data_IF_778498122380
#
_entry.id   IF_778498122380
#
_cell.length_a   1.000
_cell.length_b   1.000
_cell.length_c   1.000
_cell.angle_alpha   90.00
_cell.angle_beta   90.00
_cell.angle_gamma   90.00
#
_symmetry.space_group_name_H-M   'P 1'
#
loop_
_entity.id
_entity.type
_entity.pdbx_description
1 polymer ?
#
# COMPACT_ATOMS: atom_id res chain seq x y z
N UNK A 1 -69.01 8.31 17.60
CA UNK A 1 -70.16 9.85 17.32
C UNK A 1 -70.08 11.20 17.83
N UNK A 2 -69.45 11.95 17.36
CA UNK A 2 -69.35 12.67 16.55
C UNK A 2 -67.85 13.70 15.96
N UNK A 3 -67.50 13.13 14.23
CA UNK A 3 -67.76 13.84 12.87
C UNK A 3 -67.61 15.32 13.38
N UNK A 4 -66.98 16.25 12.52
CA UNK A 4 -66.57 16.29 10.93
C UNK A 4 -66.00 17.47 10.80
N UNK A 5 -64.38 18.03 10.49
CA UNK A 5 -64.48 18.61 9.50
C UNK A 5 -62.98 19.04 8.58
N UNK A 6 -63.14 18.41 7.28
CA UNK A 6 -61.74 18.86 6.49
C UNK A 6 -61.25 19.74 6.06
N UNK A 7 -60.46 20.21 5.44
CA UNK A 7 -59.86 21.08 4.28
C UNK A 7 -58.70 21.91 4.78
N UNK A 8 -57.68 21.72 3.69
CA UNK A 8 -56.82 22.67 2.98
C UNK A 8 -55.76 23.84 3.37
N UNK A 9 -54.18 23.93 3.40
CA UNK A 9 -53.74 23.45 2.35
C UNK A 9 -52.16 24.62 2.47
N UNK A 10 -51.31 24.05 3.04
CA UNK A 10 -49.80 24.37 2.27
C UNK A 10 -49.64 25.92 2.83
N UNK A 11 -48.46 26.19 3.58
CA UNK A 11 -47.13 27.18 3.05
C UNK A 11 -46.19 27.48 4.45
N UNK A 12 -45.44 26.34 4.57
CA UNK A 12 -44.08 26.91 5.24
C UNK A 12 -43.00 26.13 5.25
N UNK A 13 -42.35 25.60 3.73
CA UNK A 13 -41.31 24.92 3.75
C UNK A 13 -40.22 26.26 3.39
N UNK A 14 -39.87 26.79 4.55
CA UNK A 14 -38.24 27.52 4.17
C UNK A 14 -37.69 27.55 5.94
N UNK A 15 -36.81 27.75 6.28
CA UNK A 15 -36.10 27.94 7.74
C UNK A 15 -35.98 26.75 8.35
N UNK A 16 -35.09 25.45 8.02
CA UNK A 16 -34.35 24.57 8.72
C UNK A 16 -33.01 23.90 7.91
N UNK A 17 -32.85 24.17 6.78
CA UNK A 17 -31.90 23.49 6.08
C UNK A 17 -30.27 24.96 6.14
N UNK A 18 -30.70 25.94 7.27
CA UNK A 18 -29.13 26.93 7.47
C UNK A 18 -28.67 26.85 8.26
N UNK A 19 -29.13 25.73 9.30
CA UNK A 19 -28.35 25.14 10.69
C UNK A 19 -27.63 23.81 10.25
N UNK A 20 -28.11 23.08 9.04
CA UNK A 20 -26.99 21.78 9.35
C UNK A 20 -26.16 21.53 8.08
N UNK A 21 -26.23 22.64 6.79
CA UNK A 21 -24.86 22.45 5.98
C UNK A 21 -23.68 23.38 6.55
N UNK A 22 -23.69 24.06 7.27
CA UNK A 22 -22.55 25.01 8.15
C UNK A 22 -21.50 24.23 9.06
N UNK A 23 -22.38 22.70 9.53
CA UNK A 23 -21.07 22.21 10.36
C UNK A 23 -20.68 20.91 9.47
N UNK A 24 -21.22 21.06 8.26
CA UNK A 24 -19.93 19.62 7.62
C UNK A 24 -18.92 20.19 7.33
N UNK A 25 -18.61 21.55 6.67
CA UNK A 25 -17.72 21.96 6.19
C UNK A 25 -16.45 22.29 7.08
N UNK A 26 -16.33 22.32 8.77
CA UNK A 26 -15.39 22.72 9.26
C UNK A 26 -14.75 21.97 9.91
N UNK A 27 -14.79 20.36 9.71
CA UNK A 27 -14.13 19.29 10.24
C UNK A 27 -13.58 18.78 9.34
N UNK A 28 -13.67 19.41 8.41
CA UNK A 28 -11.83 19.10 6.97
C UNK A 28 -11.05 19.76 7.39
N UNK A 29 -10.82 20.60 8.19
CA UNK A 29 -9.84 21.06 8.89
C UNK A 29 -9.51 20.70 10.01
N UNK A 30 -7.76 20.01 10.54
CA UNK A 30 -7.28 19.33 11.65
C UNK A 30 -7.68 18.03 11.85
N UNK A 31 -7.40 17.01 10.90
CA UNK A 31 -6.89 15.57 11.43
C UNK A 31 -5.71 15.50 11.02
N UNK A 32 -5.02 15.85 12.07
CA UNK A 32 -3.68 15.39 11.74
C UNK A 32 -3.40 13.96 11.29
N UNK A 33 -2.25 13.72 10.50
CA UNK A 33 -2.00 12.42 10.03
C UNK A 33 -1.75 11.52 11.56
N UNK A 34 -1.57 12.07 12.33
CA UNK A 34 -1.56 11.04 13.60
C UNK A 34 -2.35 10.86 14.32
N UNK A 35 -4.12 11.30 14.11
CA UNK A 35 -5.44 11.28 14.69
C UNK A 35 -5.68 9.74 14.17
N UNK A 36 -5.05 8.94 12.46
CA UNK A 36 -5.60 8.01 12.42
C UNK A 36 -5.18 6.68 12.80
N UNK A 37 -4.31 6.75 13.88
CA UNK A 37 -3.83 5.34 14.62
C UNK A 37 -3.67 5.59 15.85
N UNK A 38 -4.84 4.61 17.10
CA UNK A 38 -4.34 4.50 18.44
C UNK A 38 -3.33 3.96 18.88
N UNK A 39 -2.09 5.09 19.36
CA UNK A 39 -0.80 4.67 19.64
C UNK A 39 -0.58 3.88 21.09
N UNK A 40 -0.31 2.60 21.20
CA UNK A 40 0.21 1.77 22.06
C UNK A 40 1.32 0.88 21.21
N UNK A 41 2.46 0.89 21.86
CA UNK A 41 2.99 -0.28 21.17
C UNK A 41 2.69 -1.39 21.30
N UNK A 42 2.81 -2.56 20.80
CA UNK A 42 2.56 -3.48 20.75
C UNK A 42 3.54 -4.91 20.69
N UNK A 43 4.09 -4.11 20.01
CA UNK A 43 6.07 -5.11 20.17
C UNK A 43 6.88 -4.57 20.84
N UNK A 44 7.72 -5.40 20.84
CA UNK A 44 9.63 -4.90 21.21
C UNK A 44 10.12 -4.73 20.32
N UNK A 45 10.41 -3.25 19.98
CA UNK A 45 11.38 -2.91 19.19
C UNK A 45 12.90 -2.27 19.42
N UNK A 46 13.19 -2.94 20.18
CA UNK A 46 14.74 -2.28 21.18
C UNK A 46 15.92 -1.75 19.93
N UNK A 47 15.60 -3.53 19.21
CA UNK A 47 16.69 -3.12 17.84
C UNK A 47 16.52 -2.58 17.01
N UNK A 48 14.93 -2.07 16.51
CA UNK A 48 15.23 -1.23 15.51
C UNK A 48 15.09 0.18 16.06
N UNK A 49 14.79 0.17 16.94
CA UNK A 49 15.39 1.93 17.52
C UNK A 49 16.43 1.90 17.51
N UNK A 50 17.55 0.74 17.98
CA UNK A 50 18.86 1.06 18.31
C UNK A 50 19.49 1.19 16.54
N UNK A 51 18.77 0.53 15.80
CA UNK A 51 19.39 1.02 14.56
C UNK A 51 18.98 2.28 14.19
N UNK A 52 17.63 2.64 13.67
CA UNK A 52 17.75 4.16 13.89
C UNK A 52 18.54 5.33 14.66
N UNK A 53 18.93 4.99 16.06
CA UNK A 53 19.64 5.25 17.21
C UNK A 53 20.87 5.88 16.17
N UNK A 54 21.65 4.39 15.44
CA UNK A 54 22.81 4.24 14.89
C UNK A 54 23.01 5.17 13.69
N UNK A 55 21.73 5.20 12.75
CA UNK A 55 21.91 6.37 11.53
C UNK A 55 21.66 7.63 12.48
N UNK A 56 20.91 7.66 13.17
CA UNK A 56 21.04 9.27 13.54
C UNK A 56 22.38 10.10 14.00
N UNK A 57 23.22 9.57 14.31
CA UNK A 57 24.73 9.92 14.36
C UNK A 57 25.24 10.73 13.05
N UNK A 58 24.43 10.20 11.99
CA UNK A 58 25.25 10.96 10.53
C UNK A 58 24.22 11.70 10.24
N UNK A 59 22.83 11.59 10.09
CA UNK A 59 21.51 11.78 9.38
C UNK A 59 21.06 12.58 9.97
N UNK A 60 20.35 13.81 10.41
CA UNK A 60 20.20 14.77 10.81
C UNK A 60 18.14 14.35 10.77
N UNK A 61 17.55 14.16 9.28
CA UNK A 61 16.29 13.32 9.49
C UNK A 61 16.27 12.42 10.64
N UNK A 62 16.92 11.07 10.62
CA UNK A 62 17.58 10.63 11.55
C UNK A 62 17.15 10.31 12.68
N UNK A 63 17.73 11.01 12.94
CA UNK A 63 18.40 12.45 14.40
C UNK A 63 16.51 12.57 14.92
N UNK A 64 15.66 14.08 13.88
CA UNK A 64 14.53 13.56 14.14
C UNK A 64 13.96 12.79 14.45
N UNK A 65 14.02 11.53 13.37
CA UNK A 65 12.82 10.20 13.77
C UNK A 65 12.95 9.70 15.21
N UNK A 66 14.67 9.70 15.54
CA UNK A 66 15.03 9.10 16.77
C UNK A 66 14.15 9.81 17.90
N UNK A 67 14.14 11.38 17.82
CA UNK A 67 13.58 12.57 19.34
C UNK A 67 12.12 12.21 19.05
N UNK A 68 11.39 11.83 17.88
CA UNK A 68 10.02 11.45 18.05
C UNK A 68 9.84 10.03 17.63
N UNK A 69 10.02 9.45 18.30
CA UNK A 69 10.14 8.08 18.08
C UNK A 69 8.92 7.56 18.78
N UNK A 70 8.47 7.69 19.82
CA UNK A 70 7.05 7.68 20.27
C UNK A 70 5.83 8.04 19.50
N UNK A 71 5.90 9.12 18.51
CA UNK A 71 5.28 9.53 17.64
C UNK A 71 4.30 8.46 16.36
N UNK A 72 5.10 7.59 16.58
CA UNK A 72 5.33 6.30 15.15
C UNK A 72 4.80 5.13 15.87
N UNK A 73 3.78 4.67 15.14
CA UNK A 73 3.54 3.64 14.72
C UNK A 73 4.60 2.24 15.07
N UNK A 74 3.81 0.96 15.69
CA UNK A 74 5.43 -0.22 15.52
C UNK A 74 5.49 -0.05 14.07
N UNK A 75 4.65 -0.39 12.95
CA UNK A 75 5.11 -0.17 11.36
C UNK A 75 6.43 0.75 10.88
N UNK A 76 5.60 1.62 11.40
CA UNK A 76 6.96 3.22 10.63
C UNK A 76 8.13 3.42 11.80
N UNK A 77 7.96 2.48 12.73
CA UNK A 77 9.59 2.67 13.32
C UNK A 77 10.10 1.48 12.73
N UNK A 78 9.61 0.22 12.29
CA UNK A 78 10.35 -1.06 11.19
C UNK A 78 10.24 -0.39 9.88
N UNK A 79 9.55 0.44 8.98
CA UNK A 79 10.13 0.85 7.62
C UNK A 79 11.09 1.97 8.62
N UNK A 80 11.33 2.84 8.87
CA UNK A 80 12.42 3.54 9.20
C UNK A 80 13.81 2.98 9.08
N UNK A 81 13.65 1.93 10.04
CA UNK A 81 15.04 0.75 10.08
C UNK A 81 15.13 0.80 9.07
N UNK A 82 14.56 -0.31 8.46
CA UNK A 82 14.77 -1.19 7.67
C UNK A 82 14.57 -0.51 6.07
N UNK A 83 14.51 0.51 5.60
CA UNK A 83 14.14 1.03 4.39
C UNK A 83 14.71 2.51 4.45
N UNK A 84 16.21 3.13 4.24
CA UNK A 84 16.26 4.34 3.92
C UNK A 84 15.64 5.11 2.88
N UNK A 85 15.11 4.65 1.91
CA UNK A 85 14.47 5.33 1.23
C UNK A 85 13.09 6.01 1.66
N UNK A 86 12.34 5.39 2.40
CA UNK A 86 10.84 5.69 3.61
C UNK A 86 11.34 6.78 4.37
N UNK A 87 12.58 7.39 4.43
CA UNK A 87 13.03 8.77 5.49
C UNK A 87 11.92 9.67 5.13
N UNK A 88 11.90 10.27 3.91
CA UNK A 88 10.95 11.19 3.40
C UNK A 88 9.40 11.24 4.02
N UNK A 89 9.40 10.02 3.86
CA UNK A 89 7.54 9.54 4.01
C UNK A 89 7.67 9.34 5.52
N UNK A 90 8.78 9.37 6.30
CA UNK A 90 8.58 8.82 7.94
C UNK A 90 8.79 10.45 8.85
N UNK A 91 9.70 11.13 8.11
CA UNK A 91 9.71 12.57 8.33
C UNK A 91 8.10 13.79 7.74
N UNK A 92 7.47 13.46 6.23
CA UNK A 92 6.58 13.83 6.01
C UNK A 92 5.30 13.08 7.17
N UNK A 93 5.56 12.31 7.60
CA UNK A 93 3.80 11.72 8.64
C UNK A 93 4.38 12.77 9.96
N UNK A 94 5.85 12.65 10.49
CA UNK A 94 6.17 13.59 11.71
C UNK A 94 5.72 14.87 11.66
N UNK A 95 6.02 15.59 10.44
CA UNK A 95 6.18 17.34 10.64
C UNK A 95 4.51 17.34 9.56
N UNK A 96 4.03 17.11 9.24
CA UNK A 96 2.70 16.66 8.60
C UNK A 96 2.62 17.43 7.29
N UNK A 97 3.82 17.25 6.33
CA UNK A 97 4.43 17.69 5.57
C UNK A 97 4.97 16.69 4.06
N UNK A 98 3.74 16.07 3.32
CA UNK A 98 4.02 15.04 2.51
C UNK A 98 4.78 15.18 1.58
N UNK A 99 4.96 16.76 1.08
CA UNK A 99 6.33 16.97 0.40
C UNK A 99 7.85 16.25 0.42
N UNK A 100 7.98 16.37 1.56
CA UNK A 100 9.38 15.38 2.06
C UNK A 100 9.56 13.93 1.46
N UNK A 101 8.12 13.35 1.19
CA UNK A 101 8.54 11.73 0.68
C UNK A 101 8.71 11.72 -0.84
N UNK A 102 9.37 11.14 -1.14
CA UNK A 102 9.92 10.99 -2.72
C UNK A 102 8.67 10.60 -3.64
N UNK A 103 8.25 10.60 -4.67
CA UNK A 103 7.37 9.56 -5.44
C UNK A 103 8.05 8.97 -6.44
N UNK A 104 7.59 7.81 -6.85
CA UNK A 104 8.05 6.69 -7.15
C UNK A 104 9.04 7.11 -8.29
N UNK A 105 8.79 8.15 -9.63
CA UNK A 105 9.29 7.72 -10.35
C UNK A 105 11.03 8.86 -9.74
N UNK A 106 10.85 9.07 -8.73
CA UNK A 106 12.09 9.39 -8.27
C UNK A 106 13.27 8.60 -8.37
N UNK A 107 12.94 7.30 -8.28
CA UNK A 107 14.00 6.28 -7.68
C UNK A 107 14.44 5.73 -8.83
N UNK A 108 14.72 5.91 -10.28
CA UNK A 108 14.99 5.14 -11.43
C UNK A 108 15.25 3.91 -11.44
N UNK A 109 13.83 2.86 -10.75
CA UNK A 109 12.98 2.14 -11.37
C UNK A 109 13.63 1.45 -12.46
N UNK A 110 13.62 0.94 -13.53
CA UNK A 110 13.51 0.93 -14.42
C UNK A 110 13.81 -0.41 -14.72
N UNK A 111 12.30 -1.05 -14.87
CA UNK A 111 11.64 -2.27 -15.14
C UNK A 111 10.97 -2.43 -15.87
N UNK A 112 10.05 -3.23 -16.75
CA UNK A 112 9.36 -3.34 -17.85
C UNK A 112 8.35 -3.54 -17.55
N UNK A 113 7.62 -3.12 -15.94
CA UNK A 113 6.33 -2.50 -15.99
C UNK A 113 6.61 -1.23 -14.69
N UNK A 114 5.72 -0.51 -14.76
CA UNK A 114 5.78 1.38 -13.97
C UNK A 114 5.95 0.69 -12.84
N UNK A 115 6.82 0.82 -12.04
CA UNK A 115 7.15 0.64 -10.52
C UNK A 115 6.58 1.56 -10.04
N UNK A 116 5.99 1.10 -8.66
CA UNK A 116 4.85 2.27 -7.99
C UNK A 116 5.69 1.89 -6.47
N UNK A 117 5.87 2.67 -5.66
CA UNK A 117 6.23 2.49 -3.93
C UNK A 117 5.21 2.67 -3.64
N UNK A 118 4.79 1.61 -2.51
CA UNK A 118 3.62 1.45 -1.50
C UNK A 118 3.62 3.37 -0.43
N UNK A 119 4.51 3.66 -0.42
CA UNK A 119 4.87 4.68 0.33
C UNK A 119 4.76 6.20 -0.61
N UNK A 120 4.55 6.31 -1.37
CA UNK A 120 4.96 7.66 -2.57
C UNK A 120 3.46 8.56 -1.82
N UNK A 121 3.23 9.62 -2.00
CA UNK A 121 3.01 10.97 -1.45
C UNK A 121 1.49 10.66 -2.00
N UNK A 122 1.42 10.36 -3.11
CA UNK A 122 -0.03 10.77 -4.03
C UNK A 122 -1.00 9.35 -3.23
N UNK A 123 -0.37 8.16 -2.21
CA UNK A 123 -1.40 6.97 -1.92
C UNK A 123 -0.90 6.85 -0.45
N UNK A 124 0.10 6.79 -0.31
CA UNK A 124 0.74 6.06 1.47
C UNK A 124 0.56 6.61 2.58
N UNK A 125 -0.10 8.17 2.23
CA UNK A 125 -0.27 8.42 4.12
C UNK A 125 -1.93 8.74 3.78
N UNK A 126 -2.90 7.75 3.01
CA UNK A 126 -4.53 7.23 2.70
C UNK A 126 -4.49 6.39 4.02
N UNK A 127 -5.75 6.22 4.60
CA UNK A 127 -5.84 5.08 5.21
C UNK A 127 -5.89 3.77 4.49
N UNK A 128 -5.70 2.83 5.14
CA UNK A 128 -6.33 1.58 4.74
C UNK A 128 -5.47 0.61 5.83
N UNK A 129 -6.67 -0.63 6.29
CA UNK A 129 -6.50 -1.77 7.04
C UNK A 129 -6.07 -1.81 8.15
N UNK A 130 -6.68 -0.44 8.88
CA UNK A 130 -6.16 -0.14 10.39
C UNK A 130 -4.58 0.91 10.41
N UNK A 131 -4.43 1.58 9.08
CA UNK A 131 -2.98 2.20 9.00
C UNK A 131 -2.85 3.14 7.82
N UNK A 132 -1.62 3.01 7.37
CA UNK A 132 -1.54 3.88 6.19
C UNK A 132 -1.10 2.53 4.75
N UNK A 133 -1.22 3.28 3.58
CA UNK A 133 -1.09 2.45 2.76
C UNK A 133 0.40 2.10 2.65
N UNK A 134 1.12 3.03 2.76
CA UNK A 134 2.75 3.09 2.75
C UNK A 134 3.17 2.07 3.73
N UNK A 135 2.57 2.02 5.00
CA UNK A 135 2.95 0.46 5.42
C UNK A 135 1.92 -0.62 5.47
N UNK A 136 0.92 -0.57 4.85
CA UNK A 136 -0.08 -1.67 4.33
C UNK A 136 -0.18 -1.96 3.30
N UNK A 137 -0.07 -1.25 2.22
CA UNK A 137 -0.90 -1.16 1.15
C UNK A 137 0.09 -2.39 -0.04
N UNK A 138 0.96 -2.79 0.71
CA UNK A 138 1.77 -4.22 -0.73
C UNK A 138 0.87 -4.65 -1.84
N UNK A 139 -0.46 -5.21 -0.77
CA UNK A 139 -1.12 -5.98 -2.19
C UNK A 139 -2.11 -4.67 -2.98
N UNK A 140 -2.73 -3.20 -2.87
CA UNK A 140 -2.92 -2.84 -3.91
C UNK A 140 -1.98 -2.39 -4.56
N UNK A 141 -0.91 -2.08 -4.05
CA UNK A 141 0.19 -1.42 -4.83
C UNK A 141 0.47 -2.29 -6.09
N UNK A 142 0.60 -3.54 -5.44
CA UNK A 142 1.09 -4.39 -6.30
C UNK A 142 0.36 -5.12 -7.68
N UNK A 143 -0.98 -4.83 -6.93
CA UNK A 143 -2.19 -4.93 -8.12
C UNK A 143 -1.98 -3.50 -8.97
N UNK A 144 -1.88 -2.29 -8.53
CA UNK A 144 -1.76 -1.39 -9.42
C UNK A 144 -0.82 -1.54 -10.49
N UNK A 145 0.56 -2.03 -9.98
CA UNK A 145 1.50 -2.23 -11.06
C UNK A 145 1.23 -3.10 -11.99
N UNK A 146 0.74 -4.47 -11.59
CA UNK A 146 0.13 -5.19 -12.71
C UNK A 146 -0.70 -5.22 -13.75
N UNK A 147 -1.51 -4.37 -13.03
CA UNK A 147 -3.13 -3.66 -14.13
C UNK A 147 -1.76 -2.67 -14.82
N UNK A 148 -1.39 -1.69 -14.44
CA UNK A 148 -0.14 -1.16 -15.06
C UNK A 148 0.63 -1.93 -16.27
N UNK A 149 1.44 -3.04 -15.88
CA UNK A 149 1.60 -3.70 -17.06
C UNK A 149 0.59 -4.57 -17.60
N UNK A 150 -0.59 -3.65 -17.95
CA UNK A 150 -1.70 -4.17 -19.09
C UNK A 150 -2.34 -3.52 -19.36
N UNK A 151 -2.01 -2.16 -19.36
CA UNK A 151 -2.25 -1.04 -19.81
C UNK A 151 -3.53 -0.10 -19.10
N UNK A 152 -3.56 -0.52 -18.14
CA UNK A 152 -5.22 -0.56 -17.16
C UNK A 152 -4.29 0.25 -16.11
N UNK A 153 -4.86 1.75 -16.14
CA UNK A 153 -4.35 2.61 -15.09
C UNK A 153 -5.49 2.62 -13.38
N UNK A 154 -4.95 2.38 -12.60
CA UNK A 154 -5.59 2.12 -11.72
C UNK A 154 -4.41 2.37 -10.06
N UNK A 155 -4.54 3.63 -9.65
CA UNK A 155 -3.85 4.29 -8.49
C UNK A 155 -4.13 3.41 -7.62
N UNK A 156 -3.17 2.80 -6.23
CA UNK A 156 -3.03 2.25 -4.87
C UNK A 156 -4.45 2.48 -4.29
N UNK A 157 -4.72 4.12 -4.49
CA UNK A 157 -5.79 4.27 -3.64
C UNK A 157 -6.70 3.69 -3.71
N UNK A 158 -6.93 3.45 -5.00
CA UNK A 158 -8.35 3.63 -5.91
C UNK A 158 -8.85 1.85 -5.08
N UNK A 159 -7.84 1.00 -5.40
CA UNK A 159 -7.44 -0.83 -5.35
C UNK A 159 -7.90 -0.30 -3.78
N UNK A 160 -6.89 0.06 -2.98
CA UNK A 160 -6.88 -0.20 -0.79
C UNK A 160 -8.48 0.16 -0.85
N UNK A 161 -9.17 1.50 -1.39
CA UNK A 161 -10.63 1.76 -1.09
C UNK A 161 -11.73 1.02 -1.65
N UNK A 162 -11.58 -0.07 -2.93
CA UNK A 162 -11.80 -1.00 -3.52
C UNK A 162 -12.01 -2.10 -2.21
N UNK A 163 -11.06 -2.73 -1.66
CA UNK A 163 -10.36 -3.79 -0.62
C UNK A 163 -11.72 -3.73 0.65
N UNK A 164 -11.48 -2.63 1.13
CA UNK A 164 -11.82 -2.06 2.09
C UNK A 164 -13.75 -2.01 2.01
N UNK A 165 -14.18 -1.56 0.83
CA UNK A 165 -15.96 -1.65 0.66
C UNK A 165 -16.10 -3.05 1.00
N UNK A 166 -15.49 -3.64 0.27
CA UNK A 166 -15.99 -5.05 -0.11
C UNK A 166 -15.67 -6.02 0.58
N UNK A 167 -14.56 -5.70 1.78
CA UNK A 167 -14.33 -6.57 2.78
C UNK A 167 -13.32 -8.03 2.39
N UNK A 168 -12.53 -7.39 1.55
CA UNK A 168 -10.92 -7.80 1.64
C UNK A 168 -9.79 -7.31 2.19
N UNK A 169 -10.25 -6.87 3.61
CA UNK A 169 -9.29 -6.56 4.48
C UNK A 169 -9.89 -7.39 5.91
N UNK A 170 -8.50 -8.00 6.18
CA UNK A 170 -8.86 -8.83 7.41
C UNK A 170 -7.68 -8.61 8.26
N UNK A 171 -7.61 -8.62 9.77
CA UNK A 171 -6.79 -8.13 10.56
C UNK A 171 -5.58 -7.30 10.31
N UNK A 172 -6.17 -6.35 9.50
CA UNK A 172 -5.29 -5.06 8.84
C UNK A 172 -4.01 -5.72 7.67
N UNK A 173 -4.67 -6.77 7.07
CA UNK A 173 -4.10 -7.31 5.87
C UNK A 173 -5.01 -7.41 5.47
N UNK A 174 -4.67 -7.26 3.70
CA UNK A 174 -5.49 -7.79 2.44
C UNK A 174 -5.84 -9.23 2.28
N UNK A 175 -6.95 -10.05 2.28
CA UNK A 175 -7.23 -11.15 1.41
C UNK A 175 -6.46 -11.19 0.40
N UNK A 176 -6.73 -12.97 -0.22
CA UNK A 176 -5.62 -13.37 -1.46
C UNK A 176 -7.02 -13.17 -2.60
N UNK A 177 -7.77 -12.84 -1.95
CA UNK A 177 -9.09 -13.24 -2.87
C UNK A 177 -9.27 -12.02 -4.05
N UNK A 178 -8.34 -10.74 -3.04
CA UNK A 178 -8.43 -9.44 -3.98
C UNK A 178 -8.08 -9.66 -4.65
N UNK A 179 -6.90 -10.67 -5.28
CA UNK A 179 -5.63 -10.88 -6.31
C UNK A 179 -7.05 -11.12 -7.39
N UNK A 180 -7.52 -12.38 -7.38
CA UNK A 180 -8.63 -13.10 -8.69
C UNK A 180 -9.67 -12.25 -8.77
N UNK A 181 -10.23 -11.84 -7.68
CA UNK A 181 -11.65 -10.91 -7.83
C UNK A 181 -11.40 -9.83 -8.33
N UNK A 182 -10.36 -8.71 -7.85
CA UNK A 182 -10.14 -7.62 -8.99
C UNK A 182 -9.08 -7.21 -10.06
N UNK A 183 -8.90 -8.21 -10.25
CA UNK A 183 -8.04 -8.44 -11.54
C UNK A 183 -8.77 -8.68 -12.87
N UNK A 184 -10.01 -10.26 -12.64
CA UNK A 184 -10.79 -9.91 -13.21
C UNK A 184 -11.89 -9.35 -13.80
N UNK A 185 -12.42 -8.48 -12.83
CA UNK A 185 -13.06 -7.58 -12.42
C UNK A 185 -13.08 -5.97 -13.63
N UNK A 186 -11.24 -6.11 -13.50
CA UNK A 186 -10.94 -5.66 -14.26
C UNK A 186 -10.81 -5.73 -15.80
N UNK A 187 -10.80 -7.35 -15.82
CA UNK A 187 -11.29 -7.44 -17.46
C UNK A 187 -9.86 -8.42 -18.00
N UNK A 188 -8.88 -8.61 -16.46
CA UNK A 188 -7.74 -9.39 -16.95
C UNK A 188 -7.91 -11.29 -16.86
N UNK A 189 -7.05 -11.89 -17.49
CA UNK A 189 -6.78 -13.38 -16.93
C UNK A 189 -5.78 -13.40 -15.91
N UNK A 190 -6.38 -13.99 -14.70
CA UNK A 190 -5.43 -14.42 -13.34
C UNK A 190 -5.89 -15.91 -12.93
N UNK A 191 -5.30 -16.51 -12.71
CA UNK A 191 -5.19 -17.67 -11.98
C UNK A 191 -3.82 -18.13 -11.07
N UNK A 192 -4.32 -18.82 -9.79
CA UNK A 192 -3.10 -19.30 -8.99
C UNK A 192 -2.43 -20.24 -9.64
N UNK A 193 -1.35 -20.34 -9.24
CA UNK A 193 -0.33 -21.38 -10.02
C UNK A 193 0.68 -21.50 -9.28
N UNK A 194 1.25 -23.30 -9.55
CA UNK A 194 2.42 -23.63 -8.27
C UNK A 194 3.55 -22.91 -8.72
N UNK A 195 4.11 -22.29 -7.65
CA UNK A 195 5.41 -21.30 -7.61
C UNK A 195 6.15 -22.05 -8.07
N UNK A 196 6.37 -23.42 -8.79
CA UNK A 196 7.61 -23.99 -10.09
C UNK A 196 7.43 -23.41 -11.55
N UNK A 197 6.19 -22.94 -11.38
CA UNK A 197 5.75 -22.62 -13.03
C UNK A 197 5.74 -21.06 -12.92
N UNK A 198 6.45 -20.56 -11.82
CA UNK A 198 6.47 -19.10 -12.12
C UNK A 198 8.18 -18.43 -13.29
N UNK A 199 8.70 -19.29 -13.63
CA UNK A 199 9.73 -18.91 -14.66
C UNK A 199 9.01 -19.31 -16.31
N UNK A 200 8.20 -20.61 -16.17
CA UNK A 200 7.65 -20.19 -17.33
C UNK A 200 6.65 -19.58 -17.60
N UNK A 201 5.89 -19.24 -16.80
CA UNK A 201 5.34 -17.95 -17.00
C UNK A 201 5.70 -16.75 -17.55
N UNK A 202 6.83 -16.37 -16.76
CA UNK A 202 7.64 -15.31 -17.20
C UNK A 202 7.79 -15.42 -18.63
N UNK A 203 8.62 -16.89 -18.90
CA UNK A 203 9.26 -16.70 -20.08
C UNK A 203 7.63 -16.64 -21.38
N UNK A 204 6.47 -17.30 -20.88
CA UNK A 204 5.53 -16.70 -21.48
C UNK A 204 5.01 -15.29 -22.00
N UNK A 205 5.63 -14.16 -21.47
CA UNK A 205 5.53 -13.06 -21.08
C UNK A 205 4.50 -12.65 -20.02
N UNK A 206 3.69 -13.25 -19.33
CA UNK A 206 2.75 -12.84 -17.91
C UNK A 206 3.64 -12.07 -17.52
N UNK A 207 2.64 -11.48 -16.15
CA UNK A 207 3.36 -11.40 -15.02
C UNK A 207 2.86 -11.93 -13.99
N UNK A 208 3.46 -12.28 -12.81
CA UNK A 208 3.40 -13.09 -11.86
C UNK A 208 3.16 -12.57 -10.25
N UNK A 209 2.49 -12.32 -9.60
CA UNK A 209 2.09 -11.91 -8.50
C UNK A 209 2.77 -12.79 -7.19
N UNK A 210 3.35 -12.71 -6.52
CA UNK A 210 4.33 -13.80 -5.72
C UNK A 210 3.69 -12.96 -4.16
N UNK A 211 3.65 -14.01 -3.42
CA UNK A 211 3.64 -13.78 -1.93
C UNK A 211 4.55 -14.39 -1.68
N UNK A 212 4.96 -13.21 -0.19
CA UNK A 212 6.19 -14.37 0.19
C UNK A 212 5.96 -14.18 1.38
N UNK A 213 6.35 -15.47 2.38
CA UNK A 213 6.62 -15.33 3.40
C UNK A 213 7.60 -14.87 4.42
N UNK A 214 7.91 -15.15 5.85
CA UNK A 214 9.27 -14.25 5.90
C UNK A 214 10.62 -14.77 5.63
N UNK A 215 11.65 -14.02 5.63
CA UNK A 215 12.88 -14.04 4.74
C UNK A 215 13.52 -12.95 4.26
N UNK A 216 14.27 -12.65 3.31
CA UNK A 216 15.07 -11.52 2.53
C UNK A 216 14.08 -10.52 2.18
N UNK A 217 12.88 -10.83 1.54
CA UNK A 217 11.31 -9.72 1.35
C UNK A 217 10.62 -9.22 2.36
N UNK A 218 10.25 -9.88 4.01
CA UNK A 218 9.42 -9.23 4.71
C UNK A 218 10.18 -10.49 6.15
N UNK A 219 9.55 -9.87 6.98
CA UNK A 219 9.62 -10.43 8.46
C UNK A 219 8.48 -11.08 8.75
N UNK A 220 7.06 -10.66 7.81
CA UNK A 220 6.26 -11.33 8.02
C UNK A 220 5.06 -11.72 6.79
N UNK A 221 4.85 -11.06 5.99
CA UNK A 221 4.41 -11.43 5.05
C UNK A 221 4.25 -10.14 4.16
N UNK A 222 4.27 -10.94 2.41
CA UNK A 222 4.62 -9.72 1.79
C UNK A 222 3.86 -9.99 0.11
N UNK A 223 4.09 -8.87 -1.09
CA UNK A 223 3.03 -9.34 -1.94
C UNK A 223 4.36 -8.37 -2.49
N UNK A 224 4.45 -9.18 -4.32
CA UNK A 224 5.06 -8.09 -4.80
C UNK A 224 4.95 -8.78 -6.44
N UNK A 225 5.47 -8.23 -7.57
CA UNK A 225 4.94 -8.38 -9.22
C UNK A 225 6.76 -9.11 -9.23
N UNK A 226 6.58 -10.07 -10.33
CA UNK A 226 7.38 -10.93 -10.83
C UNK A 226 7.01 -10.10 -12.59
N UNK A 227 8.01 -9.01 -13.05
CA UNK A 227 7.72 -8.07 -14.19
C UNK A 227 8.33 -8.92 -15.49
N UNK A 228 9.08 -10.08 -15.58
CA UNK A 228 9.64 -10.49 -16.25
C UNK A 228 11.08 -10.86 -16.06
N UNK A 229 11.96 -11.84 -17.24
CA UNK A 229 13.09 -12.17 -16.71
C UNK A 229 14.18 -10.93 -17.32
N UNK A 230 15.03 -10.91 -16.81
CA UNK A 230 16.51 -10.74 -17.68
C UNK A 230 16.90 -11.12 -18.88
N UNK A 231 18.08 -11.19 -18.96
CA UNK A 231 18.73 -11.93 -20.23
C UNK A 231 20.03 -12.88 -19.78
N UNK A 232 19.65 -13.10 -18.48
CA UNK A 232 20.48 -14.41 -17.68
C UNK A 232 19.68 -15.12 -17.25
N UNK A 233 18.17 -15.03 -17.63
CA UNK A 233 17.09 -15.35 -16.75
C UNK A 233 16.73 -15.14 -15.23
N UNK A 234 16.86 -14.34 -14.95
CA UNK A 234 17.09 -13.81 -13.66
C UNK A 234 15.37 -13.21 -13.59
N UNK A 235 14.90 -13.21 -12.03
CA UNK A 235 13.34 -12.54 -12.22
C UNK A 235 14.04 -10.55 -11.78
N UNK A 236 12.98 -10.16 -13.27
CA UNK A 236 13.10 -8.68 -12.60
C UNK A 236 11.65 -8.32 -11.60
N UNK A 237 11.82 -8.06 -10.26
CA UNK A 237 11.00 -8.00 -9.59
C UNK A 237 10.80 -6.46 -9.58
N UNK A 238 9.20 -5.99 -9.40
CA UNK A 238 8.71 -5.09 -8.65
C UNK A 238 8.36 -4.76 -6.80
N UNK A 239 9.12 -4.77 -5.68
CA UNK A 239 8.94 -4.84 -5.02
C UNK A 239 8.26 -3.36 -4.19
N UNK A 240 6.86 -3.60 -4.09
CA UNK A 240 6.13 -2.30 -3.37
C UNK A 240 6.78 -1.65 -2.19
N UNK A 241 7.65 -2.12 -1.40
CA UNK A 241 8.33 -1.58 -0.46
C UNK A 241 9.38 -1.57 -0.15
N UNK A 242 10.58 -2.06 -1.79
CA UNK A 242 11.62 -1.60 -1.68
C UNK A 242 11.94 -1.30 -3.26
N UNK A 243 12.70 -0.31 -2.88
CA UNK A 243 13.52 -0.04 -3.97
C UNK A 243 14.61 -0.82 -4.48
N UNK A 244 15.46 -1.08 -3.30
CA UNK A 244 16.88 -1.95 -3.45
C UNK A 244 16.04 -3.27 -4.15
N UNK A 245 15.22 -3.76 -3.56
CA UNK A 245 14.90 -5.12 -4.20
C UNK A 245 14.24 -4.94 -5.35
N UNK A 246 13.75 -3.77 -5.73
CA UNK A 246 13.29 -3.20 -7.89
C UNK A 246 14.29 -3.41 -8.15
N UNK A 247 15.61 -2.68 -8.02
CA UNK A 247 16.71 -2.92 -8.92
C UNK A 247 17.93 -3.23 -8.85
N UNK A 248 17.15 -5.12 -7.95
CA UNK A 248 18.23 -6.31 -8.21
C UNK A 248 17.40 -7.19 -9.11
N UNK A 249 18.00 -8.54 -9.12
CA UNK A 249 18.02 -9.19 -10.24
C UNK A 249 17.62 -9.93 -9.42
N UNK A 250 16.52 -11.30 -9.22
CA UNK A 250 16.77 -12.37 -8.79
C UNK A 250 17.09 -13.83 -9.21
N UNK A 251 17.62 -14.67 -8.79
CA UNK A 251 17.98 -16.03 -9.34
C UNK A 251 16.50 -16.85 -8.09
N UNK A 252 15.86 -17.39 -8.86
CA UNK A 252 14.51 -18.49 -8.34
C UNK A 252 14.86 -19.22 -7.67
N UNK A 253 15.85 -20.19 -7.69
CA UNK A 253 16.71 -20.82 -6.75
C UNK A 253 16.88 -20.14 -5.21
N UNK A 254 17.15 -19.10 -5.26
CA UNK A 254 17.55 -17.77 -4.09
C UNK A 254 16.45 -17.95 -3.20
N UNK A 255 15.00 -17.24 -4.47
CA UNK A 255 13.96 -16.93 -3.58
C UNK A 255 12.66 -17.73 -3.23
N UNK A 256 12.44 -18.78 -4.20
CA UNK A 256 11.69 -19.81 -3.85
C UNK A 256 11.57 -20.88 -2.34
N UNK A 257 12.32 -20.89 -2.26
CA UNK A 257 11.75 -20.96 -0.70
C UNK A 257 11.12 -20.32 -0.02
N UNK A 258 11.20 -18.69 0.08
CA UNK A 258 10.54 -17.78 0.84
C UNK A 258 9.00 -17.47 0.13
N UNK A 259 8.84 -17.50 -1.31
CA UNK A 259 7.54 -18.05 -2.32
C UNK A 259 6.38 -18.78 -1.77
N UNK A 260 5.61 -17.96 -0.80
CA UNK A 260 4.37 -19.02 0.30
C UNK A 260 3.13 -19.12 -1.25
N UNK A 261 2.77 -18.29 -2.02
CA UNK A 261 1.81 -18.46 -2.89
C UNK A 261 2.12 -17.59 -4.23
N UNK A 262 1.29 -17.90 -5.48
CA UNK A 262 1.80 -17.13 -7.24
C UNK A 262 0.69 -17.25 -7.92
N UNK A 263 0.14 -15.98 -8.91
CA UNK A 263 -0.43 -16.25 -9.23
C UNK A 263 -0.03 -15.64 -10.65
N UNK A 264 -0.56 -16.35 -11.62
CA UNK A 264 0.01 -15.69 -13.27
C UNK A 264 -1.04 -14.59 -13.55
N UNK A 265 -0.74 -13.63 -14.54
CA UNK A 265 -1.76 -12.68 -14.63
C UNK A 265 -1.00 -12.02 -16.43
N UNK A 266 -2.17 -12.96 -17.15
CA UNK A 266 -2.30 -12.69 -18.68
C UNK A 266 -1.86 -11.51 -19.33
N UNK A 267 -0.60 -11.40 -19.49
CA UNK A 267 -0.93 -9.42 -20.71
C UNK A 267 -2.01 -10.19 -21.76
N UNK A 268 -2.89 -9.60 -22.16
CA UNK A 268 -3.77 -9.49 -23.50
C UNK A 268 -2.62 -9.15 -24.96
N UNK A 269 -2.20 -10.19 -25.52
CA UNK A 269 -1.34 -9.99 -26.68
C UNK A 269 -2.85 -9.23 -27.47
#
# INVERSE_FOLDING_TARGET
MKKIRFAVIIFLIIFLVRGFSIHRNRISSEISLKDSENFTRGEDLSDKIKIIKEKAKKDEGYEFVYENIDKLPDKMIKLAAKREEALGFILGYLKDDKSLAKKSESFAVNNPVKFYLQFDPRWGYEKYAGGLIGTRGCMPTTLSMALSGCGINRSPKEIAKFAEKNAYVEAGMSSWNLIEDYLTKEGLGVRGIMKSETISELEKGNLVILSFKPGIFTDTGHIALACGLDNEGRIILNDPNSVYNSKNRWQYDKIKKEIKAAWAVEKNK
#
